data_IF_623311937985
#
_entry.id   IF_623311937985
#
_cell.length_a   1.000
_cell.length_b   1.000
_cell.length_c   1.000
_cell.angle_alpha   90.00
_cell.angle_beta   90.00
_cell.angle_gamma   90.00
#
_symmetry.space_group_name_H-M   'P 1'
#
loop_
_entity.id
_entity.type
_entity.pdbx_description
1 polymer ?
#
# COMPACT_ATOMS: atom_id res chain seq x y z
N UNK A 1 6.65 35.13 -9.63
CA UNK A 1 7.66 34.27 -8.80
C UNK A 1 6.59 32.83 -7.77
N UNK A 2 6.06 33.60 -7.21
CA UNK A 2 4.88 32.52 -6.39
C UNK A 2 4.51 31.12 -7.05
N UNK A 3 4.21 31.21 -8.18
CA UNK A 3 4.14 29.93 -9.31
C UNK A 3 4.82 29.16 -9.22
N UNK A 4 6.06 29.79 -10.00
CA UNK A 4 7.48 29.29 -10.30
C UNK A 4 7.84 28.29 -9.39
N UNK A 5 8.23 29.08 -8.07
CA UNK A 5 8.57 28.06 -7.13
C UNK A 5 7.81 26.68 -6.86
N UNK A 6 6.65 27.37 -6.50
CA UNK A 6 5.64 26.09 -6.30
C UNK A 6 5.76 25.24 -7.07
N UNK A 7 6.19 25.35 -8.62
CA UNK A 7 6.16 24.23 -9.50
C UNK A 7 8.06 23.55 -9.08
N UNK A 8 8.74 24.39 -9.02
CA UNK A 8 10.25 23.60 -8.74
C UNK A 8 10.06 23.04 -7.58
N UNK A 9 9.13 23.35 -6.21
CA UNK A 9 9.23 22.60 -4.95
C UNK A 9 8.32 20.97 -5.33
N UNK A 10 7.01 21.18 -5.93
CA UNK A 10 6.42 19.85 -6.27
C UNK A 10 6.95 18.94 -7.47
N UNK A 11 7.99 19.43 -8.20
CA UNK A 11 8.82 18.47 -9.16
C UNK A 11 10.05 17.68 -8.16
N UNK A 12 10.63 18.76 -6.95
CA UNK A 12 11.84 18.69 -5.90
C UNK A 12 11.15 17.20 -5.30
N UNK A 13 9.78 17.68 -4.67
CA UNK A 13 9.04 16.60 -3.89
C UNK A 13 8.09 15.60 -4.40
N UNK A 14 8.69 15.15 -6.02
CA UNK A 14 7.81 14.03 -6.44
C UNK A 14 6.16 14.11 -7.02
N UNK A 15 5.67 15.42 -6.38
CA UNK A 15 4.30 15.42 -6.48
C UNK A 15 3.50 16.12 -7.82
N UNK A 16 4.48 15.98 -8.93
CA UNK A 16 3.74 16.03 -10.06
C UNK A 16 3.10 15.30 -10.36
N UNK A 17 1.39 15.42 -11.45
CA UNK A 17 1.74 14.58 -12.60
C UNK A 17 2.63 14.00 -13.40
N UNK A 18 2.31 12.47 -14.31
CA UNK A 18 3.19 12.57 -15.65
C UNK A 18 3.60 13.41 -16.16
N UNK A 19 1.87 13.74 -16.84
CA UNK A 19 2.37 15.21 -18.08
C UNK A 19 2.94 16.43 -17.72
N UNK A 20 2.54 17.06 -16.38
CA UNK A 20 2.96 18.09 -15.73
C UNK A 20 4.82 17.50 -15.61
N UNK A 21 5.01 16.72 -15.27
CA UNK A 21 6.23 16.91 -15.33
C UNK A 21 6.99 16.43 -16.60
N UNK A 22 6.69 16.17 -17.11
CA UNK A 22 7.09 15.88 -18.79
C UNK A 22 7.38 17.21 -19.22
N UNK A 23 6.45 17.90 -19.38
CA UNK A 23 5.93 19.55 -19.90
C UNK A 23 6.84 20.24 -18.98
N UNK A 24 7.34 20.27 -17.75
CA UNK A 24 8.13 20.93 -16.74
C UNK A 24 9.62 20.52 -17.00
N UNK A 25 9.75 19.56 -17.54
CA UNK A 25 11.27 18.82 -17.65
C UNK A 25 11.55 19.34 -19.28
N UNK A 26 10.75 19.62 -20.37
CA UNK A 26 10.77 20.11 -21.29
C UNK A 26 11.49 21.86 -21.17
N UNK A 27 10.28 22.46 -20.23
CA UNK A 27 10.88 23.60 -19.86
C UNK A 27 12.22 24.07 -19.22
N UNK A 28 12.59 22.96 -18.63
CA UNK A 28 13.97 22.78 -17.68
C UNK A 28 15.18 22.42 -18.31
N UNK A 29 14.88 22.11 -20.05
CA UNK A 29 16.11 21.74 -21.31
C UNK A 29 15.89 22.96 -21.53
N UNK A 30 14.96 23.88 -22.09
CA UNK A 30 14.88 24.95 -23.11
C UNK A 30 15.46 26.16 -22.36
N UNK A 31 15.59 26.28 -20.94
CA UNK A 31 15.65 28.00 -19.61
C UNK A 31 16.91 27.57 -19.09
N UNK A 32 17.68 28.05 -19.54
CA UNK A 32 18.70 28.21 -18.26
C UNK A 32 18.58 29.04 -16.50
N UNK A 33 17.85 30.25 -17.00
CA UNK A 33 17.96 30.14 -15.93
C UNK A 33 16.84 29.68 -14.23
N UNK A 34 15.64 29.02 -15.28
CA UNK A 34 14.93 27.65 -14.65
C UNK A 34 16.23 26.77 -13.60
N UNK A 35 17.16 26.39 -14.76
CA UNK A 35 17.93 25.32 -14.20
C UNK A 35 18.77 25.67 -13.36
N UNK A 36 19.63 26.84 -12.99
CA UNK A 36 19.71 27.85 -11.96
C UNK A 36 19.39 27.46 -10.44
N UNK A 37 17.85 27.79 -10.79
CA UNK A 37 17.27 28.11 -9.35
C UNK A 37 16.54 26.92 -8.87
N UNK A 38 16.16 25.81 -9.65
CA UNK A 38 16.22 24.41 -9.31
C UNK A 38 17.25 23.70 -8.65
N UNK A 39 18.54 24.36 -9.22
CA UNK A 39 19.96 23.59 -8.59
C UNK A 39 20.32 24.36 -7.53
N UNK A 40 19.74 25.23 -7.17
CA UNK A 40 19.97 26.21 -5.97
C UNK A 40 18.93 26.19 -4.91
N UNK A 41 17.88 25.62 -5.64
CA UNK A 41 16.54 24.66 -4.62
C UNK A 41 17.18 23.37 -4.14
N UNK A 42 17.42 22.86 -5.00
CA UNK A 42 18.19 21.77 -4.67
C UNK A 42 19.34 21.41 -3.64
N UNK A 43 19.95 22.50 -4.02
CA UNK A 43 21.05 22.51 -2.38
C UNK A 43 20.66 22.88 -1.35
N UNK A 44 19.69 23.70 -1.38
CA UNK A 44 19.21 24.21 -0.24
C UNK A 44 18.43 23.16 0.65
N UNK A 45 17.42 22.19 0.23
CA UNK A 45 17.29 21.28 0.13
C UNK A 45 18.06 20.02 1.41
N UNK A 46 19.40 19.93 0.14
CA UNK A 46 20.51 19.48 0.75
C UNK A 46 21.11 19.40 2.23
N UNK A 47 20.96 21.25 2.16
CA UNK A 47 21.50 21.20 3.06
C UNK A 47 21.08 21.53 4.95
N UNK A 48 19.85 21.76 4.22
CA UNK A 48 18.92 21.55 5.29
C UNK A 48 18.82 20.23 5.94
N UNK A 49 18.81 19.06 4.91
CA UNK A 49 19.06 17.87 5.44
C UNK A 49 20.00 17.68 6.32
N UNK A 50 21.18 17.74 5.31
CA UNK A 50 22.52 17.55 6.45
C UNK A 50 23.02 18.29 7.52
N UNK A 51 22.09 19.58 7.65
CA UNK A 51 21.65 20.02 9.15
C UNK A 51 21.03 19.32 10.21
N UNK A 52 20.08 19.18 9.84
CA UNK A 52 18.91 18.38 10.63
C UNK A 52 19.79 17.00 10.95
N UNK A 53 20.64 16.25 10.06
CA UNK A 53 21.64 15.44 10.26
C UNK A 53 22.47 15.66 11.32
N UNK A 54 22.97 16.21 11.20
CA UNK A 54 24.24 16.99 12.13
C UNK A 54 23.31 17.57 13.36
N UNK A 55 22.40 18.22 13.31
CA UNK A 55 21.76 18.41 14.96
C UNK A 55 21.19 17.07 15.38
N UNK A 56 20.45 15.94 14.48
CA UNK A 56 20.28 14.70 15.47
C UNK A 56 21.53 14.00 16.10
N UNK A 57 22.78 14.05 15.03
CA UNK A 57 23.99 13.54 15.40
C UNK A 57 24.19 14.03 16.78
N UNK A 58 24.23 15.14 16.66
CA UNK A 58 24.65 16.34 17.91
C UNK A 58 23.92 16.23 19.26
N UNK A 59 22.46 16.20 18.78
CA UNK A 59 21.43 15.61 20.38
C UNK A 59 21.76 14.42 20.69
N UNK A 60 22.01 13.57 19.68
CA UNK A 60 22.28 11.93 20.29
C UNK A 60 23.64 11.97 20.68
N UNK A 61 25.07 12.59 20.45
CA UNK A 61 26.28 12.91 21.13
C UNK A 61 25.81 13.44 22.22
N UNK A 62 25.34 14.73 22.88
CA UNK A 62 24.64 15.42 23.83
C UNK A 62 24.02 14.05 24.62
N UNK A 63 23.00 13.58 24.76
CA UNK A 63 22.67 12.46 25.31
C UNK A 63 23.23 11.57 25.88
N UNK A 64 24.45 10.87 25.27
CA UNK A 64 25.40 9.96 25.47
C UNK A 64 26.41 10.64 26.48
N UNK A 65 26.88 12.20 26.33
CA UNK A 65 27.69 12.91 27.31
C UNK A 65 26.97 13.13 28.24
N UNK A 66 25.73 13.32 29.21
CA UNK A 66 24.65 13.29 30.00
C UNK A 66 24.62 12.39 30.78
N UNK A 67 24.89 11.25 30.14
CA UNK A 67 24.60 9.53 31.02
C UNK A 67 26.02 8.94 31.97
N UNK A 68 26.89 9.89 31.91
CA UNK A 68 28.12 9.84 32.22
C UNK A 68 28.10 9.86 33.87
N UNK A 69 27.24 10.64 34.31
CA UNK A 69 27.01 10.67 36.04
C UNK A 69 25.70 10.08 36.24
N UNK A 70 25.68 8.82 36.75
CA UNK A 70 24.88 8.21 37.50
C UNK A 70 25.48 6.69 38.32
N UNK A 71 25.60 6.41 39.16
CA UNK A 71 25.37 5.48 40.38
C UNK A 71 26.32 4.08 40.03
N UNK A 72 27.17 3.58 40.42
CA UNK A 72 27.67 1.91 40.61
C UNK A 72 26.30 1.61 40.17
N UNK A 73 26.06 0.54 39.68
CA UNK A 73 25.26 -0.60 40.05
C UNK A 73 26.03 -1.97 39.10
N UNK A 74 27.08 -2.75 39.51
CA UNK A 74 26.87 -3.94 39.01
C UNK A 74 27.28 -3.86 37.61
N UNK A 75 28.95 -3.63 36.81
CA UNK A 75 28.99 -3.66 35.75
C UNK A 75 29.14 -5.04 34.86
N UNK A 76 28.32 -6.34 35.28
CA UNK A 76 28.28 -7.51 34.51
C UNK A 76 27.17 -7.87 33.84
N UNK A 77 25.76 -7.48 34.89
CA UNK A 77 24.83 -7.59 34.48
C UNK A 77 24.13 -7.37 33.20
N UNK A 78 24.55 -5.49 33.32
CA UNK A 78 24.31 -4.55 31.98
C UNK A 78 24.53 -5.00 30.87
N UNK A 79 25.87 -5.09 30.78
CA UNK A 79 26.56 -5.71 29.52
C UNK A 79 25.94 -6.99 28.92
N UNK A 80 25.56 -7.63 29.70
CA UNK A 80 24.64 -8.63 28.51
C UNK A 80 23.53 -8.62 28.25
N UNK A 81 22.50 -7.83 28.90
CA UNK A 81 21.12 -6.55 28.43
C UNK A 81 21.46 -5.71 27.19
N UNK A 82 22.23 -5.08 27.42
CA UNK A 82 22.67 -4.39 25.84
C UNK A 82 22.89 -4.88 24.97
N UNK A 83 23.93 -5.99 24.97
CA UNK A 83 24.23 -7.40 23.89
C UNK A 83 23.29 -7.55 23.13
N UNK A 84 22.14 -8.35 23.85
CA UNK A 84 21.06 -8.89 23.85
C UNK A 84 19.97 -8.19 22.87
N UNK A 85 20.02 -6.56 23.22
CA UNK A 85 19.13 -5.57 22.80
C UNK A 85 19.54 -5.31 21.42
N UNK A 86 20.34 -5.21 20.94
CA UNK A 86 21.38 -4.36 19.96
C UNK A 86 21.40 -5.82 19.00
N UNK A 87 21.23 -7.31 19.61
CA UNK A 87 20.61 -8.17 18.08
C UNK A 87 19.50 -8.06 18.21
N UNK A 88 18.60 -8.21 19.06
CA UNK A 88 17.28 -8.57 19.42
C UNK A 88 16.44 -7.32 18.61
N UNK A 89 16.79 -6.35 18.72
CA UNK A 89 15.75 -4.85 17.91
C UNK A 89 16.09 -4.93 16.42
N UNK A 90 17.37 -5.18 16.06
CA UNK A 90 17.24 -5.50 14.14
C UNK A 90 16.70 -6.91 14.23
N UNK A 91 17.14 -7.92 14.81
CA UNK A 91 16.59 -8.90 14.44
C UNK A 91 14.81 -8.92 14.36
N UNK A 92 14.51 -8.78 15.29
CA UNK A 92 12.79 -7.81 15.57
C UNK A 92 12.40 -7.37 14.22
N UNK A 93 13.08 -6.26 13.98
CA UNK A 93 13.02 -5.80 12.16
C UNK A 93 13.00 -6.11 11.42
N UNK A 94 14.24 -7.80 10.93
CA UNK A 94 14.32 -8.54 10.13
C UNK A 94 13.31 -9.89 10.40
N UNK A 95 12.97 -9.98 10.77
CA UNK A 95 11.99 -11.05 11.18
C UNK A 95 10.24 -10.41 11.08
N UNK A 96 9.83 -9.32 11.42
CA UNK A 96 9.01 -8.65 11.03
C UNK A 96 8.90 -8.14 9.56
N UNK A 97 9.87 -7.76 9.25
CA UNK A 97 10.03 -7.46 7.32
C UNK A 97 10.00 -8.16 6.63
N UNK A 98 10.19 -9.18 7.28
CA UNK A 98 9.90 -10.82 5.80
C UNK A 98 8.85 -11.40 6.24
N UNK A 99 8.13 -10.92 7.06
CA UNK A 99 6.20 -11.81 7.56
C UNK A 99 5.65 -11.29 8.07
N UNK A 100 5.19 -10.04 7.59
CA UNK A 100 3.57 -9.46 8.02
C UNK A 100 2.85 -9.67 6.41
N UNK A 101 1.49 -9.03 6.82
CA UNK A 101 0.36 -9.19 6.08
C UNK A 101 0.62 -9.10 4.97
N UNK A 102 1.22 -7.01 4.74
CA UNK A 102 1.26 -6.74 3.51
C UNK A 102 2.32 -7.45 2.82
N UNK A 103 2.88 -8.44 2.77
CA UNK A 103 4.33 -9.25 1.94
C UNK A 103 3.89 -10.55 1.49
N UNK A 104 2.69 -11.00 2.31
CA UNK A 104 1.94 -11.61 2.06
C UNK A 104 0.54 -11.64 0.88
N UNK A 105 0.20 -10.11 1.17
CA UNK A 105 -0.56 -9.67 0.27
C UNK A 105 0.17 -9.68 -1.36
N UNK A 106 0.94 -8.63 -0.92
CA UNK A 106 1.99 -8.55 -2.10
C UNK A 106 2.30 -9.78 -3.31
N UNK A 107 3.31 -11.19 -2.29
CA UNK A 107 3.12 -12.44 -2.70
C UNK A 107 2.01 -13.29 -3.27
N UNK A 108 0.70 -13.28 -2.75
CA UNK A 108 -0.79 -13.63 -2.90
C UNK A 108 -1.53 -12.92 -3.93
N UNK A 109 -1.38 -12.15 -3.65
CA UNK A 109 -2.64 -11.38 -4.78
C UNK A 109 -1.91 -10.84 -6.05
N UNK A 110 -3.19 -11.17 -6.92
CA UNK A 110 -3.05 -10.47 -8.28
C UNK A 110 -4.15 -9.49 -8.26
N UNK A 111 -4.27 -8.51 -9.39
CA UNK A 111 -5.55 -7.81 -9.55
C UNK A 111 -6.70 -9.04 -10.20
N UNK A 112 -8.00 -8.80 -10.11
CA UNK A 112 -9.28 -9.62 -10.91
C UNK A 112 -8.84 -9.16 -11.99
N UNK A 113 -8.98 -10.68 -13.06
CA UNK A 113 -8.88 -10.26 -14.30
C UNK A 113 -9.91 -9.40 -15.17
N UNK A 114 -9.88 -8.70 -16.46
CA UNK A 114 -10.96 -8.07 -17.18
C UNK A 114 -11.74 -9.61 -17.71
N UNK A 115 -12.60 -9.78 -16.99
CA UNK A 115 -13.67 -10.47 -17.47
C UNK A 115 -15.37 -9.67 -17.83
N UNK A 116 -15.64 -8.15 -18.40
CA UNK A 116 -16.27 -7.33 -18.32
C UNK A 116 -16.10 -6.95 -20.00
N UNK A 117 -14.86 -6.61 -19.84
CA UNK A 117 -14.21 -5.96 -21.89
C UNK A 117 -14.46 -6.88 -22.83
N UNK A 118 -15.91 -7.71 -22.91
CA UNK A 118 -15.95 -8.95 -23.99
C UNK A 118 -16.43 -7.79 -24.95
N UNK A 119 -16.36 -7.28 -26.19
CA UNK A 119 -15.70 -6.81 -27.45
C UNK A 119 -17.93 -7.09 -27.49
N UNK A 120 -18.27 -6.28 -28.03
CA UNK A 120 -19.93 -5.87 -28.10
C UNK A 120 -21.13 -5.45 -27.52
N UNK A 121 -20.50 -5.18 -26.26
CA UNK A 121 -21.98 -5.00 -25.07
C UNK A 121 -21.95 -3.53 -24.78
N UNK A 122 -23.02 -2.47 -25.83
CA UNK A 122 -22.95 -1.57 -26.08
C UNK A 122 -23.74 -0.66 -24.77
N UNK A 123 -24.22 -1.62 -23.93
CA UNK A 123 -25.14 -0.95 -23.16
C UNK A 123 -24.60 -0.14 -21.74
N UNK A 124 -23.41 0.07 -21.64
CA UNK A 124 -22.76 0.85 -20.51
C UNK A 124 -21.29 1.38 -20.54
N UNK A 125 -21.61 2.98 -21.15
CA UNK A 125 -20.29 3.76 -21.30
C UNK A 125 -19.51 4.14 -20.04
N UNK A 126 -20.60 3.99 -18.62
CA UNK A 126 -19.64 4.31 -17.43
C UNK A 126 -18.87 3.22 -16.98
N UNK A 127 -19.63 1.85 -17.50
CA UNK A 127 -18.93 0.71 -17.16
C UNK A 127 -17.58 0.50 -17.68
N UNK A 128 -17.51 0.58 -18.79
CA UNK A 128 -16.66 1.25 -19.78
C UNK A 128 -15.75 1.89 -19.16
N UNK A 129 -16.11 3.01 -19.13
CA UNK A 129 -15.05 4.11 -17.94
C UNK A 129 -14.13 3.41 -17.39
N UNK A 130 -15.42 2.85 -16.12
CA UNK A 130 -14.71 2.08 -14.75
C UNK A 130 -13.55 1.05 -15.27
N UNK A 131 -13.92 0.14 -15.93
CA UNK A 131 -13.06 -0.65 -16.36
C UNK A 131 -11.27 -0.04 -17.31
N UNK A 132 -11.92 1.15 -17.75
CA UNK A 132 -10.60 1.42 -18.40
C UNK A 132 -9.41 2.19 -17.60
N UNK A 133 -10.45 2.74 -16.13
CA UNK A 133 -9.65 3.31 -15.41
C UNK A 133 -9.04 2.01 -14.60
N UNK A 134 -9.69 0.79 -14.25
CA UNK A 134 -9.29 -0.31 -13.37
C UNK A 134 -7.68 -1.09 -14.56
N UNK A 135 -8.55 -0.98 -15.47
CA UNK A 135 -7.11 -1.80 -16.92
C UNK A 135 -5.82 -0.83 -16.49
N UNK A 136 -6.09 0.57 -16.54
CA UNK A 136 -4.95 1.44 -16.32
C UNK A 136 -4.01 1.38 -15.14
N UNK A 137 -4.98 0.75 -13.78
CA UNK A 137 -4.42 0.12 -12.51
C UNK A 137 -4.56 2.14 -11.70
N UNK A 138 -5.32 3.03 -12.07
CA UNK A 138 -6.11 3.99 -11.47
C UNK A 138 -7.12 4.09 -10.64
N UNK A 139 -6.93 2.71 -9.62
CA UNK A 139 -7.83 2.20 -8.88
C UNK A 139 -8.29 3.08 -7.90
N UNK A 140 -7.71 4.00 -7.52
CA UNK A 140 -8.72 5.01 -6.26
C UNK A 140 -9.55 6.03 -7.66
N UNK A 141 -9.25 6.05 -9.08
CA UNK A 141 -10.39 6.40 -10.18
C UNK A 141 -11.69 5.22 -10.23
N UNK A 142 -10.96 3.74 -10.59
CA UNK A 142 -11.86 3.20 -10.65
C UNK A 142 -12.78 2.77 -9.31
N UNK A 143 -12.40 2.82 -8.42
CA UNK A 143 -13.09 2.48 -7.19
C UNK A 143 -14.30 3.31 -6.84
N UNK A 144 -14.00 4.71 -7.20
CA UNK A 144 -15.10 6.05 -7.54
C UNK A 144 -16.66 5.60 -8.29
N UNK A 145 -15.92 5.00 -9.68
CA UNK A 145 -16.87 5.06 -10.70
C UNK A 145 -17.42 3.22 -10.19
N UNK A 146 -16.75 2.70 -9.85
CA UNK A 146 -17.55 1.31 -9.48
C UNK A 146 -18.50 1.70 -8.45
N UNK A 147 -18.34 2.23 -7.71
CA UNK A 147 -19.31 2.80 -6.45
C UNK A 147 -21.04 3.59 -7.11
N UNK A 148 -20.38 4.59 -7.80
CA UNK A 148 -21.57 5.52 -8.67
C UNK A 148 -21.84 4.06 -9.20
N UNK A 149 -21.78 3.63 -10.25
CA UNK A 149 -22.41 2.08 -11.10
C UNK A 149 -23.07 1.07 -9.50
N UNK A 150 -22.90 0.92 -8.83
CA UNK A 150 -23.30 -0.14 -7.57
C UNK A 150 -24.00 0.81 -7.05
N UNK A 151 -24.18 2.04 -6.72
CA UNK A 151 -25.35 2.63 -5.77
C UNK A 151 -26.47 3.05 -7.23
N UNK A 152 -26.28 3.35 -8.12
CA UNK A 152 -27.05 3.22 -9.30
C UNK A 152 -28.33 1.78 -9.73
N UNK A 153 -27.93 1.23 -8.96
CA UNK A 153 -28.67 -0.48 -9.05
C UNK A 153 -28.26 -1.32 -9.99
N UNK A 154 -27.12 -1.28 -10.85
CA UNK A 154 -26.64 -2.12 -11.65
C UNK A 154 -27.06 -3.50 -11.89
N UNK A 155 -27.22 -4.41 -12.37
CA UNK A 155 -27.49 -6.03 -12.28
C UNK A 155 -26.40 -6.42 -12.84
N UNK A 156 -24.90 -5.95 -13.37
CA UNK A 156 -23.52 -6.49 -13.57
C UNK A 156 -22.83 -7.17 -11.95
N UNK A 157 -23.29 -8.25 -11.85
CA UNK A 157 -22.63 -8.98 -10.19
C UNK A 157 -21.27 -9.02 -10.17
N UNK A 158 -20.17 -8.42 -11.00
CA UNK A 158 -18.84 -8.17 -11.06
C UNK A 158 -18.51 -6.66 -10.67
N UNK A 159 -19.75 -6.01 -10.68
CA UNK A 159 -19.17 -4.51 -10.13
C UNK A 159 -18.61 -4.25 -8.72
N UNK A 160 -19.20 -5.34 -8.01
CA UNK A 160 -18.83 -4.91 -6.37
C UNK A 160 -17.35 -5.86 -6.36
N UNK A 161 -17.26 -6.86 -6.80
CA UNK A 161 -15.93 -7.18 -6.69
C UNK A 161 -14.56 -5.97 -7.33
N UNK A 162 -15.11 -5.66 -8.69
CA UNK A 162 -14.06 -4.55 -9.16
C UNK A 162 -14.04 -3.20 -8.35
N UNK A 163 -15.15 -2.89 -7.68
CA UNK A 163 -14.95 -2.20 -6.48
C UNK A 163 -14.03 -2.22 -5.40
N UNK A 164 -14.61 -3.84 -4.86
CA UNK A 164 -13.18 -4.00 -3.86
C UNK A 164 -11.93 -4.31 -4.16
N UNK A 165 -12.03 -4.42 -5.34
CA UNK A 165 -10.12 -4.91 -5.72
C UNK A 165 -9.87 -3.58 -5.99
N UNK A 166 -10.49 -2.56 -6.70
CA UNK A 166 -9.71 -1.45 -6.96
C UNK A 166 -9.35 -0.46 -5.44
N UNK A 167 -10.28 -0.79 -4.57
CA UNK A 167 -10.67 -0.19 -3.15
C UNK A 167 -9.30 -0.70 -2.67
N UNK A 168 -8.98 -2.07 -2.34
CA UNK A 168 -7.58 -2.46 -1.85
C UNK A 168 -6.06 -1.80 -2.58
N UNK A 169 -6.32 -2.00 -4.02
CA UNK A 169 -5.06 -1.61 -4.59
C UNK A 169 -5.25 -0.30 -4.70
N UNK A 170 -5.98 0.61 -3.90
CA UNK A 170 -5.70 2.07 -3.71
C UNK A 170 -5.40 2.64 -2.46
N UNK A 171 -5.23 1.85 -1.58
CA UNK A 171 -4.63 1.54 -0.14
C UNK A 171 -5.93 2.41 0.20
N UNK A 172 -6.81 1.50 -0.01
CA UNK A 172 -8.40 1.59 1.10
C UNK A 172 -8.98 0.42 1.43
N UNK A 173 -7.96 -0.42 1.83
CA UNK A 173 -8.73 -2.17 2.10
C UNK A 173 -9.45 -1.76 3.53
N UNK A 174 -9.51 -0.93 4.24
CA UNK A 174 -10.64 -0.86 5.35
C UNK A 174 -12.37 -0.95 4.49
N UNK A 175 -12.12 0.19 3.60
CA UNK A 175 -13.49 0.07 2.48
C UNK A 175 -14.00 -0.77 1.57
N UNK A 176 -12.63 -1.85 1.44
CA UNK A 176 -13.26 -3.04 0.71
C UNK A 176 -13.61 -3.74 1.70
N UNK A 177 -13.01 -3.91 2.80
CA UNK A 177 -13.16 -5.25 4.24
C UNK A 177 -14.45 -4.83 4.37
N UNK A 178 -15.35 -3.00 4.64
CA UNK A 178 -16.46 -2.73 5.14
C UNK A 178 -17.72 -3.51 3.97
N UNK A 179 -17.02 -3.20 2.90
CA UNK A 179 -18.29 -3.32 1.69
C UNK A 179 -18.21 -5.03 1.16
N UNK A 180 -17.32 -5.86 1.30
CA UNK A 180 -17.14 -6.94 1.10
C UNK A 180 -18.27 -7.68 2.18
N UNK A 181 -17.97 -7.33 3.44
CA UNK A 181 -18.39 -8.14 5.04
C UNK A 181 -20.04 -7.04 5.04
N UNK A 182 -20.73 -6.35 4.37
CA UNK A 182 -21.75 -5.68 4.38
C UNK A 182 -22.80 -6.66 3.04
N UNK A 183 -21.66 -7.44 2.02
CA UNK A 183 -22.30 -8.13 1.46
C UNK A 183 -23.70 -9.10 1.66
N UNK A 184 -24.99 -9.26 0.76
CA UNK A 184 -25.93 -10.10 0.82
C UNK A 184 -25.64 -11.52 0.72
N UNK A 185 -25.13 -12.41 1.32
CA UNK A 185 -24.34 -13.79 1.60
C UNK A 185 -25.23 -14.72 0.50
N UNK A 186 -26.95 -14.03 -0.01
CA UNK A 186 -27.24 -15.04 -0.91
C UNK A 186 -27.24 -14.90 -2.28
N UNK A 187 -26.10 -14.16 -2.54
CA UNK A 187 -25.91 -13.80 -4.24
C UNK A 187 -24.39 -13.90 -4.29
N UNK A 188 -23.49 -13.42 -5.71
CA UNK A 188 -24.21 -14.37 -6.77
C UNK A 188 -23.28 -15.21 -7.35
N UNK A 189 -23.38 -15.17 -9.08
CA UNK A 189 -22.23 -16.60 -9.33
C UNK A 189 -20.46 -15.91 -8.64
N UNK A 190 -20.00 -15.19 -8.79
CA UNK A 190 -19.06 -15.26 -8.51
C UNK A 190 -18.47 -14.56 -6.53
N UNK A 191 -19.54 -15.52 -5.96
CA UNK A 191 -19.15 -15.75 -4.56
C UNK A 191 -17.72 -16.17 -3.59
N UNK A 192 -17.32 -16.59 -4.85
CA UNK A 192 -15.77 -17.58 -4.26
C UNK A 192 -14.83 -16.81 -4.46
N UNK A 193 -15.13 -15.35 -5.83
CA UNK A 193 -14.09 -14.52 -6.21
C UNK A 193 -14.08 -13.67 -4.80
N UNK A 194 -15.57 -12.91 -4.65
CA UNK A 194 -15.59 -12.07 -3.53
C UNK A 194 -14.93 -12.67 -2.24
N UNK A 195 -15.38 -13.94 -2.01
CA UNK A 195 -15.03 -14.28 -0.71
C UNK A 195 -12.96 -14.06 -0.68
N UNK A 196 -12.32 -14.74 -1.98
CA UNK A 196 -11.04 -14.74 -2.15
C UNK A 196 -11.00 -13.12 -1.72
N UNK A 197 -11.25 -12.36 -2.13
CA UNK A 197 -10.84 -10.71 -2.54
C UNK A 197 -10.53 -10.27 -0.63
N UNK A 198 -11.91 -10.72 0.12
CA UNK A 198 -12.06 -10.04 1.52
C UNK A 198 -10.58 -11.22 1.98
N UNK A 199 -10.34 -11.90 1.69
CA UNK A 199 -8.83 -12.38 2.42
C UNK A 199 -7.83 -11.49 1.98
N UNK A 200 -7.76 -11.27 0.87
CA UNK A 200 -6.78 -10.59 0.10
C UNK A 200 -6.82 -9.04 0.83
N UNK A 201 -7.88 -8.53 0.64
CA UNK A 201 -8.42 -7.27 1.42
C UNK A 201 -7.71 -7.13 2.98
N UNK A 202 -8.05 -8.18 3.72
CA UNK A 202 -7.60 -8.49 5.24
C UNK A 202 -6.06 -8.14 5.29
N UNK A 203 -5.41 -8.60 4.48
CA UNK A 203 -3.82 -8.94 4.46
C UNK A 203 -3.46 -7.20 3.97
N UNK A 204 -4.10 -6.67 3.40
CA UNK A 204 -3.79 -5.46 2.89
C UNK A 204 -3.59 -4.81 4.09
N UNK A 205 -4.86 -4.60 4.89
CA UNK A 205 -5.21 -4.12 5.97
C UNK A 205 -4.16 -4.71 7.28
N UNK A 206 -3.41 -5.60 7.21
CA UNK A 206 -2.76 -6.07 8.33
C UNK A 206 -3.45 -6.76 9.43
N UNK A 207 -4.44 -7.40 8.58
CA UNK A 207 -5.41 -8.43 9.70
C UNK A 207 -5.19 -10.01 9.51
N UNK A 208 -4.13 -10.08 9.57
CA UNK A 208 -3.85 -11.17 9.76
C UNK A 208 -4.68 -12.57 10.19
N UNK A 209 -5.02 -12.12 11.53
CA UNK A 209 -6.05 -13.14 12.02
C UNK A 209 -7.08 -13.38 11.08
N UNK A 210 -8.12 -12.61 11.25
CA UNK A 210 -8.90 -12.07 10.40
C UNK A 210 -8.92 -12.92 9.18
N UNK A 211 -7.93 -13.00 8.55
CA UNK A 211 -7.66 -13.09 6.94
C UNK A 211 -7.26 -15.05 7.26
N UNK A 212 -6.75 -15.38 7.95
CA UNK A 212 -6.49 -16.68 8.29
C UNK A 212 -8.19 -17.30 8.61
N UNK A 213 -8.79 -17.02 9.58
CA UNK A 213 -10.29 -17.28 9.92
C UNK A 213 -10.83 -17.66 8.40
N UNK A 214 -11.16 -15.97 7.99
CA UNK A 214 -11.86 -16.04 6.62
C UNK A 214 -11.02 -17.66 5.34
N UNK A 215 -9.96 -17.55 5.34
CA UNK A 215 -9.33 -18.35 4.35
C UNK A 215 -9.45 -19.85 4.63
N UNK A 216 -9.34 -20.12 6.17
CA UNK A 216 -10.02 -21.15 6.37
C UNK A 216 -11.85 -21.40 6.33
N UNK A 217 -12.21 -20.68 6.40
CA UNK A 217 -13.56 -20.46 5.68
C UNK A 217 -13.69 -21.42 3.75
N UNK A 218 -12.72 -20.34 3.65
CA UNK A 218 -12.88 -20.11 1.88
C UNK A 218 -12.98 -21.59 1.64
N UNK A 219 -11.37 -22.01 2.28
CA UNK A 219 -10.91 -23.39 1.99
C UNK A 219 -11.79 -24.59 1.87
N UNK A 220 -13.03 -24.58 2.91
CA UNK A 220 -13.91 -25.82 3.08
C UNK A 220 -15.15 -25.94 1.57
N UNK A 221 -15.64 -24.84 1.38
CA UNK A 221 -16.19 -24.34 0.71
C UNK A 221 -15.49 -24.05 -0.90
N UNK A 222 -14.06 -24.18 -1.50
CA UNK A 222 -13.02 -23.92 -2.22
C UNK A 222 -13.56 -24.82 -3.65
N UNK A 223 -14.66 -24.26 -4.84
CA UNK A 223 -14.61 -25.15 -6.18
C UNK A 223 -12.80 -24.96 -6.91
N UNK A 224 -12.13 -25.13 -6.43
CA UNK A 224 -10.34 -25.35 -7.03
C UNK A 224 -10.23 -23.19 -7.56
N UNK A 225 -10.98 -22.54 -7.27
CA UNK A 225 -10.29 -21.57 -7.39
C UNK A 225 -9.01 -20.70 -6.52
N UNK A 226 -8.58 -20.51 -7.59
CA UNK A 226 -7.16 -20.04 -6.66
C UNK A 226 -6.38 -21.28 -5.65
N UNK A 227 -6.53 -22.38 -6.12
CA UNK A 227 -6.31 -23.41 -5.14
C UNK A 227 -4.95 -23.71 -4.12
N UNK A 228 -3.92 -23.55 -5.62
CA UNK A 228 -2.71 -23.60 -4.54
C UNK A 228 -2.33 -22.57 -3.67
N UNK A 229 -3.09 -21.05 -4.70
CA UNK A 229 -2.04 -19.76 -4.14
C UNK A 229 -3.00 -19.90 -2.50
N UNK A 230 -3.81 -20.34 -2.74
CA UNK A 230 -4.88 -20.71 -0.88
C UNK A 230 -4.45 -21.37 -0.01
N UNK A 231 -4.32 -22.24 -0.50
CA UNK A 231 -3.31 -23.77 0.40
C UNK A 231 -1.61 -22.96 0.70
N UNK A 232 -1.32 -22.68 0.01
CA UNK A 232 0.21 -21.81 -0.02
C UNK A 232 0.26 -20.94 1.19
N UNK A 233 -0.95 -19.98 0.64
CA UNK A 233 -0.62 -18.58 1.87
C UNK A 233 -1.63 -19.23 3.32
N UNK A 234 -2.07 -20.04 3.69
CA UNK A 234 -2.86 -21.01 4.71
C UNK A 234 -1.78 -21.38 5.64
N UNK A 235 -0.73 -22.33 4.43
CA UNK A 235 0.38 -22.69 5.46
C UNK A 235 1.65 -21.19 6.13
N UNK A 236 1.99 -20.16 5.65
CA UNK A 236 2.16 -19.25 5.79
C UNK A 236 1.60 -18.37 6.81
N UNK A 237 0.34 -18.27 7.19
CA UNK A 237 -0.61 -17.42 8.01
C UNK A 237 -0.26 -18.55 9.20
N UNK A 238 -0.49 -19.66 8.61
CA UNK A 238 -0.53 -21.00 10.33
C UNK A 238 1.19 -20.95 10.88
N UNK A 239 2.18 -20.03 10.01
CA UNK A 239 3.22 -20.37 10.76
C UNK A 239 3.79 -19.29 11.05
N UNK A 240 2.96 -17.80 11.08
CA UNK A 240 2.84 -16.49 11.39
C UNK A 240 2.30 -16.15 12.91
N UNK A 241 1.09 -16.59 12.63
CA UNK A 241 -0.31 -16.56 13.84
C UNK A 241 -0.64 -17.47 14.50
N UNK A 242 0.72 -18.43 14.67
CA UNK A 242 0.54 -19.39 15.50
C UNK A 242 0.52 -19.33 17.48
#
# INVERSE_FOLDING_TARGET
>A
MEERTAKIDAYLSDSMTSEERLSFEEELSANEDLRKEVELQRKTFALLEAAAYIDTKNKVAALNRQKSSGGSIGGTLLKVAAAALVLLIPTYFILNNQYNDAHLFAEYSEPYPDRVTTMGSSENDKLNEAMNAYNKKEYAKAAKLFKAIRLNGTKNENVLLYEAVSLTYSNQAKEAIKLLSERKKNEPKNRIALDWQLILSLLADNQGEEANEELTKFLQHNEGYQQEKAEALQKDLNRIWR
#
